data_IF_050835981478
#
_entry.id   IF_050835981478
#
_cell.length_a   1.000
_cell.length_b   1.000
_cell.length_c   1.000
_cell.angle_alpha   90.00
_cell.angle_beta   90.00
_cell.angle_gamma   90.00
#
_symmetry.space_group_name_H-M   'P 1'
#
loop_
_entity.id
_entity.type
_entity.pdbx_description
1 polymer ?
#
# COMPACT_ATOMS: atom_id res chain seq x y z
N UNK A 1 -11.33 22.52 18.44
CA UNK A 1 -11.83 21.62 17.50
C UNK A 1 -10.52 20.77 16.92
N UNK A 2 -10.44 19.36 17.73
CA UNK A 2 -9.23 18.61 17.24
C UNK A 2 -9.34 18.46 15.83
N UNK A 3 -7.79 18.63 15.14
CA UNK A 3 -7.92 18.67 13.46
C UNK A 3 -7.72 16.23 13.95
N UNK A 4 -8.21 15.95 13.66
CA UNK A 4 -7.69 14.42 13.18
C UNK A 4 -6.93 14.76 12.23
N UNK A 5 -5.80 14.16 12.61
CA UNK A 5 -4.69 13.87 12.09
C UNK A 5 -4.81 13.06 10.51
N UNK A 6 -5.30 13.48 9.91
CA UNK A 6 -5.93 12.23 8.74
C UNK A 6 -4.22 12.66 7.73
N UNK A 7 -3.63 11.89 8.16
CA UNK A 7 -2.40 10.96 7.38
C UNK A 7 -3.01 10.86 5.69
N UNK A 8 -2.29 12.08 5.37
CA UNK A 8 -2.99 12.04 3.71
C UNK A 8 -1.92 10.67 3.54
N UNK A 9 -2.10 9.33 2.66
CA UNK A 9 -1.30 8.73 2.17
C UNK A 9 -0.97 8.76 0.76
N UNK A 10 -0.41 9.88 0.12
CA UNK A 10 -0.75 9.76 -1.20
C UNK A 10 0.39 8.66 -2.02
N UNK A 11 -0.12 8.18 -2.84
CA UNK A 11 0.33 6.87 -3.85
C UNK A 11 0.37 7.87 -4.75
N UNK A 12 1.12 6.71 -6.09
CA UNK A 12 1.16 6.83 -7.43
C UNK A 12 0.31 5.07 -8.03
N UNK A 13 -0.33 5.65 -9.43
CA UNK A 13 -0.06 4.18 -9.91
C UNK A 13 -0.05 4.25 -11.33
N UNK A 14 0.74 3.58 -11.68
CA UNK A 14 0.81 3.08 -13.25
C UNK A 14 0.52 1.79 -13.77
N UNK A 15 0.52 1.83 -14.90
CA UNK A 15 -0.04 0.63 -15.46
C UNK A 15 0.88 -0.73 -16.56
N UNK A 16 1.35 -1.55 -15.85
CA UNK A 16 2.33 -2.22 -16.19
C UNK A 16 1.52 -2.70 -17.55
N UNK A 17 1.67 -2.28 -18.80
CA UNK A 17 1.34 -2.99 -20.04
C UNK A 17 1.24 -4.61 -20.52
N UNK A 18 2.90 -5.11 -20.30
CA UNK A 18 2.81 -6.77 -20.20
C UNK A 18 2.11 -7.33 -19.54
N UNK A 19 1.45 -6.92 -18.66
CA UNK A 19 1.02 -7.68 -17.16
C UNK A 19 -0.59 -7.29 -17.46
N UNK A 20 -0.74 -6.15 -18.07
CA UNK A 20 -1.97 -5.02 -17.80
C UNK A 20 -2.65 -5.37 -16.25
N UNK A 21 -1.80 -5.02 -15.71
CA UNK A 21 -1.96 -4.77 -14.19
C UNK A 21 -2.13 -2.50 -13.84
N UNK A 22 -2.34 -2.61 -12.99
CA UNK A 22 -2.26 -1.70 -12.52
C UNK A 22 -0.94 -1.96 -10.82
N UNK A 23 -0.11 -0.64 -11.00
CA UNK A 23 0.89 -1.34 -9.97
C UNK A 23 0.50 0.23 -9.04
N UNK A 24 0.13 0.45 -7.94
CA UNK A 24 0.06 1.30 -6.96
C UNK A 24 1.40 1.09 -5.62
N UNK A 25 2.05 2.57 -5.52
CA UNK A 25 3.35 2.55 -5.01
C UNK A 25 3.17 3.61 -3.87
N UNK A 26 3.15 3.39 -3.09
CA UNK A 26 3.53 4.37 -1.80
C UNK A 26 4.43 5.23 -2.01
N UNK A 27 4.34 6.78 -1.90
CA UNK A 27 5.34 8.36 -2.39
C UNK A 27 6.34 7.72 -1.02
N UNK A 28 6.27 7.10 0.06
CA UNK A 28 6.90 7.81 1.52
C UNK A 28 8.08 6.53 1.17
N UNK A 29 7.60 5.42 0.56
CA UNK A 29 8.35 4.54 0.85
C UNK A 29 8.20 3.67 -0.82
N UNK A 30 8.95 3.53 -1.77
CA UNK A 30 8.90 2.70 -2.76
C UNK A 30 8.82 1.30 -3.17
N UNK A 31 9.41 0.97 -1.86
CA UNK A 31 9.56 -0.58 -1.75
C UNK A 31 8.18 -1.23 -1.32
N UNK A 32 7.36 0.03 -1.27
CA UNK A 32 5.88 -0.68 -0.78
C UNK A 32 4.84 -0.33 -1.96
N UNK A 33 4.63 -1.56 -2.54
CA UNK A 33 3.86 -1.95 -4.02
C UNK A 33 2.60 -2.83 -3.90
N UNK A 34 1.61 -2.59 -4.44
CA UNK A 34 0.67 -3.98 -4.57
C UNK A 34 -0.35 -3.68 -6.06
N UNK A 35 -0.52 -4.54 -6.88
CA UNK A 35 -0.95 -4.88 -8.06
C UNK A 35 -2.22 -5.07 -8.27
N UNK A 36 -2.76 -5.04 -9.04
CA UNK A 36 -4.40 -5.09 -9.12
C UNK A 36 -4.56 -5.25 -10.80
N UNK A 37 -5.80 -5.50 -10.79
CA UNK A 37 -6.38 -5.46 -12.08
C UNK A 37 -7.18 -4.12 -12.88
N UNK A 38 -7.87 -3.73 -11.49
CA UNK A 38 -8.20 -2.29 -10.98
C UNK A 38 -7.38 -1.31 -10.55
N UNK A 39 -7.42 0.29 -10.45
CA UNK A 39 -6.86 1.00 -9.51
C UNK A 39 -7.35 0.77 -8.30
N UNK A 40 -8.61 0.44 -7.91
CA UNK A 40 -9.32 0.16 -6.74
C UNK A 40 -8.25 -0.82 -5.57
N UNK A 41 -8.50 -2.04 -6.07
CA UNK A 41 -7.59 -3.10 -6.44
C UNK A 41 -6.21 -2.93 -5.82
N UNK A 42 -5.70 -2.34 -6.34
CA UNK A 42 -4.11 -2.02 -6.75
C UNK A 42 -4.07 -0.83 -5.44
N UNK A 43 -4.68 0.02 -4.99
CA UNK A 43 -4.89 1.03 -4.08
C UNK A 43 -5.33 -0.10 -2.36
N UNK A 44 -6.23 -0.32 -2.87
CA UNK A 44 -6.33 -1.49 -1.40
C UNK A 44 -5.72 -2.58 -0.85
N UNK A 45 -4.55 -3.15 -1.71
CA UNK A 45 -4.05 -3.88 -1.42
C UNK A 45 -3.17 -3.03 -1.23
N UNK A 46 -2.70 -1.81 -1.42
CA UNK A 46 -0.91 -0.90 -1.15
C UNK A 46 -1.73 -0.51 0.12
N UNK A 47 -2.63 -0.35 0.79
CA UNK A 47 -2.89 0.39 1.85
C UNK A 47 -2.78 -0.72 2.82
N UNK A 48 -3.49 -2.22 2.97
CA UNK A 48 -3.49 -3.62 3.76
C UNK A 48 -1.95 -3.37 3.86
N UNK A 49 -1.06 -3.19 2.71
CA UNK A 49 0.43 -3.39 3.23
C UNK A 49 1.17 -2.33 4.45
N UNK A 50 0.77 -1.09 3.93
CA UNK A 50 1.33 0.06 4.54
C UNK A 50 0.79 0.08 5.81
N UNK A 51 -0.38 -0.40 6.38
CA UNK A 51 -1.25 -1.06 7.78
C UNK A 51 -0.53 -2.18 8.54
N UNK A 52 -0.14 -2.70 7.45
CA UNK A 52 0.84 -4.02 8.65
C UNK A 52 2.15 -3.38 8.81
N UNK A 53 2.90 -3.07 9.55
CA UNK A 53 3.67 -2.54 10.40
C UNK A 53 3.90 -3.80 11.39
N UNK A 54 4.50 -5.01 10.72
CA UNK A 54 5.31 -5.92 11.25
C UNK A 54 4.36 -7.42 12.31
N UNK A 55 4.02 -8.01 11.51
CA UNK A 55 3.63 -9.08 11.88
C UNK A 55 4.85 -10.58 12.24
N UNK A 56 5.96 -10.39 11.55
CA UNK A 56 6.94 -10.88 11.81
C UNK A 56 7.44 -11.19 13.15
N UNK A 57 7.46 -10.19 14.06
CA UNK A 57 8.39 -10.22 14.93
C UNK A 57 7.25 -10.68 16.60
N UNK A 58 6.33 -11.42 16.57
CA UNK A 58 5.56 -12.08 17.29
C UNK A 58 5.39 -13.46 17.49
N UNK A 59 6.11 -14.22 16.91
CA UNK A 59 6.38 -15.49 17.49
C UNK A 59 7.67 -16.27 17.98
N UNK A 60 8.48 -15.68 18.03
CA UNK A 60 9.76 -15.84 19.01
C UNK A 60 9.71 -15.07 20.47
N UNK A 61 8.75 -15.70 21.21
CA UNK A 61 8.40 -15.48 22.58
C UNK A 61 7.43 -16.15 23.11
N UNK A 62 7.40 -17.37 23.48
CA UNK A 62 6.47 -18.48 23.90
C UNK A 62 7.23 -19.67 23.79
#
# INVERSE_FOLDING_TARGET
MQLQNKTNNWYHVSLDTQTQKFIATATNNEKISASGITIEQAVQKLTFKVKQPNRANKQQLA
#
